data_IF_601333616979
#
_entry.id   IF_601333616979
#
_cell.length_a   1.000
_cell.length_b   1.000
_cell.length_c   1.000
_cell.angle_alpha   90.00
_cell.angle_beta   90.00
_cell.angle_gamma   90.00
#
_symmetry.space_group_name_H-M   'P 1'
#
loop_
_entity.id
_entity.type
_entity.pdbx_description
1 polymer ?
#
# COMPACT_ATOMS: atom_id res chain seq x y z
N UNK A 1 27.63 -10.09 25.14
CA UNK A 1 27.16 -8.85 24.96
C UNK A 1 27.44 -8.29 23.32
N UNK A 2 28.18 -8.44 22.46
CA UNK A 2 28.45 -8.19 21.65
C UNK A 2 27.77 -9.18 20.31
N UNK A 3 26.72 -10.17 20.70
CA UNK A 3 25.68 -10.48 20.14
C UNK A 3 24.53 -9.68 19.68
N UNK A 4 24.55 -8.70 20.77
CA UNK A 4 23.08 -7.61 20.86
C UNK A 4 23.72 -6.55 19.91
N UNK A 5 24.52 -6.41 19.42
CA UNK A 5 24.96 -5.32 18.90
C UNK A 5 25.05 -4.98 16.93
N UNK A 6 23.94 -5.77 16.86
CA UNK A 6 23.84 -5.97 15.38
C UNK A 6 23.77 -4.54 14.32
N UNK A 7 24.87 -4.69 13.89
CA UNK A 7 25.10 -3.23 12.73
C UNK A 7 23.68 -2.97 12.03
N UNK A 8 23.32 -1.80 11.79
CA UNK A 8 22.36 -1.41 10.59
C UNK A 8 22.66 -2.02 9.10
N UNK A 9 21.49 -2.31 8.74
CA UNK A 9 21.47 -3.25 7.50
C UNK A 9 21.62 -1.45 6.52
N UNK A 10 21.87 -1.50 5.38
CA UNK A 10 22.00 -0.60 4.28
C UNK A 10 20.51 -0.44 4.12
N UNK A 11 20.03 0.67 3.25
CA UNK A 11 18.48 0.78 2.61
C UNK A 11 18.45 0.21 1.96
N UNK A 12 19.98 -0.33 0.96
CA UNK A 12 19.74 -1.06 -0.64
C UNK A 12 19.94 -2.46 0.25
N UNK A 13 20.30 -2.92 0.94
CA UNK A 13 20.16 -4.12 1.15
C UNK A 13 18.25 -4.53 2.11
N UNK A 14 18.01 -3.63 2.28
CA UNK A 14 16.62 -3.75 3.23
C UNK A 14 15.49 -4.11 2.12
N UNK A 15 15.64 -3.13 1.03
CA UNK A 15 14.90 -3.30 -0.18
C UNK A 15 15.31 -4.39 -0.96
N UNK A 16 15.97 -5.01 -1.47
CA UNK A 16 16.90 -6.12 -1.82
C UNK A 16 16.08 -7.23 -1.35
N UNK A 17 15.79 -7.33 0.07
CA UNK A 17 15.71 -8.22 1.12
C UNK A 17 14.25 -8.23 0.86
N UNK A 18 13.24 -7.37 0.56
CA UNK A 18 12.35 -6.95 0.61
C UNK A 18 11.46 -7.86 -0.93
N UNK A 19 12.13 -7.51 -2.01
CA UNK A 19 12.38 -7.99 -3.05
C UNK A 19 12.28 -9.81 -3.57
N UNK A 20 13.25 -9.83 -2.69
CA UNK A 20 13.90 -11.36 -2.80
C UNK A 20 12.65 -12.38 -1.99
N UNK A 21 12.05 -11.52 -0.48
CA UNK A 21 10.37 -12.35 0.36
C UNK A 21 9.21 -11.70 -0.93
N UNK A 22 9.32 -10.81 -1.54
CA UNK A 22 8.16 -11.15 -2.42
C UNK A 22 8.57 -12.31 -3.68
N UNK A 23 9.81 -12.51 -4.08
CA UNK A 23 9.73 -12.95 -5.16
C UNK A 23 9.32 -14.76 -4.47
N UNK A 24 9.99 -14.94 -3.40
CA UNK A 24 9.66 -16.06 -2.95
C UNK A 24 8.16 -16.47 -2.71
N UNK A 25 7.65 -15.25 -2.51
CA UNK A 25 5.98 -15.63 -2.09
C UNK A 25 4.97 -15.40 -3.19
N UNK A 26 5.30 -14.97 -4.16
CA UNK A 26 5.20 -15.24 -5.72
C UNK A 26 4.97 -16.59 -6.10
N UNK A 27 6.39 -17.22 -6.02
CA UNK A 27 6.87 -18.34 -6.37
C UNK A 27 5.71 -19.81 -5.31
N UNK A 28 5.25 -19.32 -4.19
CA UNK A 28 4.24 -20.44 -3.50
C UNK A 28 3.62 -19.65 -2.96
N UNK A 29 2.97 -18.47 -3.37
CA UNK A 29 1.34 -18.26 -2.96
C UNK A 29 0.47 -18.92 -4.21
N UNK A 30 -1.03 -19.21 -3.97
CA UNK A 30 -2.00 -19.57 -4.99
C UNK A 30 -2.43 -18.16 -5.20
N UNK A 31 -2.73 -18.14 -7.10
CA UNK A 31 -3.27 -17.15 -7.70
C UNK A 31 -4.77 -17.33 -7.09
N UNK A 32 -5.04 -17.94 -6.35
CA UNK A 32 -6.46 -17.34 -5.74
C UNK A 32 -6.80 -17.86 -4.34
N UNK A 33 -7.48 -17.00 -3.59
CA UNK A 33 -8.10 -17.40 -2.19
C UNK A 33 -8.65 -16.91 -1.50
N UNK A 34 -9.37 -17.26 0.08
CA UNK A 34 -9.90 -16.57 0.51
C UNK A 34 -9.95 -15.50 0.69
N UNK A 35 -11.51 -14.28 0.95
CA UNK A 35 -10.88 -12.91 1.23
C UNK A 35 -10.23 -13.06 2.66
N UNK A 36 -9.11 -11.81 2.48
CA UNK A 36 -7.77 -11.84 3.79
C UNK A 36 -6.83 -12.72 3.78
N UNK A 37 -6.79 -13.69 2.67
CA UNK A 37 -5.36 -14.30 2.56
C UNK A 37 -5.03 -13.60 1.78
N UNK A 38 -3.49 -13.74 1.49
CA UNK A 38 -2.57 -13.33 1.11
C UNK A 38 -2.43 -13.83 -0.76
N UNK A 39 -2.41 -13.75 -1.87
CA UNK A 39 -2.55 -14.22 -3.34
C UNK A 39 -1.16 -14.09 -3.58
N UNK A 40 -0.65 -14.49 -4.42
CA UNK A 40 0.44 -14.28 -5.34
C UNK A 40 0.47 -12.73 -6.41
N UNK A 41 -0.63 -12.27 -6.55
CA UNK A 41 -1.06 -11.02 -6.63
C UNK A 41 -0.78 -9.62 -5.85
N UNK A 42 -0.67 -10.12 -4.57
CA UNK A 42 -0.36 -9.58 -3.53
C UNK A 42 0.58 -8.81 -3.33
N UNK A 43 1.67 -10.28 -3.50
CA UNK A 43 3.19 -9.98 -3.34
C UNK A 43 3.34 -9.48 -5.10
N UNK A 44 2.89 -9.77 -5.49
CA UNK A 44 3.28 -8.29 -7.06
C UNK A 44 3.32 -7.13 -6.95
N UNK A 45 1.77 -7.09 -6.49
CA UNK A 45 1.78 -5.54 -5.94
C UNK A 45 2.31 -5.08 -4.94
N UNK A 46 3.00 -5.47 -4.14
CA UNK A 46 3.92 -5.30 -2.76
C UNK A 46 5.40 -5.03 -3.68
N UNK A 47 5.55 -6.30 -4.41
CA UNK A 47 7.16 -5.68 -5.11
C UNK A 47 7.19 -4.89 -6.01
N UNK A 48 5.82 -4.54 -7.16
CA UNK A 48 6.12 -3.07 -7.76
C UNK A 48 5.99 -1.64 -6.44
N UNK A 49 5.10 -1.96 -5.79
CA UNK A 49 5.57 -0.35 -5.18
C UNK A 49 6.83 -0.32 -3.94
N UNK A 50 7.36 -1.73 -3.43
CA UNK A 50 8.63 -1.62 -2.81
C UNK A 50 9.56 -1.01 -3.98
N UNK A 51 9.50 -1.98 -4.99
CA UNK A 51 10.74 -1.51 -5.98
C UNK A 51 10.77 -0.05 -6.60
N UNK A 52 9.10 0.83 -6.61
CA UNK A 52 8.74 1.92 -6.99
C UNK A 52 9.58 3.00 -6.48
N UNK A 53 9.87 2.75 -4.60
CA UNK A 53 9.91 3.31 -3.64
C UNK A 53 11.67 3.35 -3.98
N UNK A 54 11.95 2.55 -3.97
CA UNK A 54 13.60 2.22 -4.10
C UNK A 54 14.46 2.91 -5.30
N UNK A 55 13.87 2.86 -6.65
CA UNK A 55 13.82 3.64 -7.44
C UNK A 55 14.38 4.90 -7.37
N UNK A 56 12.72 5.63 -6.68
CA UNK A 56 13.02 6.87 -6.68
C UNK A 56 13.91 7.39 -5.66
N UNK A 57 13.80 6.88 -4.41
CA UNK A 57 14.85 6.45 -3.47
C UNK A 57 16.54 6.67 -4.20
N UNK A 58 17.10 5.82 -4.94
CA UNK A 58 18.14 6.10 -6.28
C UNK A 58 18.23 7.23 -6.97
N UNK A 59 17.00 7.24 -7.69
CA UNK A 59 16.83 8.77 -8.24
C UNK A 59 16.93 9.99 -8.04
N UNK A 60 16.39 10.42 -6.87
CA UNK A 60 15.94 11.47 -6.54
C UNK A 60 17.01 11.77 -4.71
N UNK A 61 17.26 11.27 -4.13
CA UNK A 61 17.44 10.88 -2.67
C UNK A 61 19.09 11.55 -2.96
N UNK A 62 19.17 12.37 -2.08
CA UNK A 62 20.98 12.41 -2.05
C UNK A 62 21.28 11.36 -1.46
N UNK A 63 22.84 11.22 -2.19
CA UNK A 63 23.56 9.84 -1.68
C UNK A 63 24.24 10.40 -0.33
N UNK A 64 24.22 9.40 0.17
CA UNK A 64 24.90 9.18 1.98
C UNK A 64 25.77 8.80 1.73
N UNK A 65 26.69 9.20 2.29
CA UNK A 65 28.21 9.45 2.59
C UNK A 65 28.62 7.87 3.14
N UNK A 66 27.87 7.40 4.01
CA UNK A 66 28.03 5.87 4.72
C UNK A 66 27.33 4.93 4.19
N UNK A 67 26.78 5.53 3.03
CA UNK A 67 25.61 4.04 1.98
C UNK A 67 24.76 3.73 2.74
N UNK A 68 24.20 4.02 4.30
CA UNK A 68 23.14 3.23 4.86
C UNK A 68 21.71 3.91 4.55
N UNK A 69 21.63 5.11 4.56
CA UNK A 69 20.50 5.55 4.02
C UNK A 69 20.14 5.96 2.67
N UNK A 70 20.65 5.92 1.59
CA UNK A 70 20.72 6.00 0.11
C UNK A 70 20.73 4.99 -0.56
N UNK A 71 20.37 4.74 -1.79
CA UNK A 71 20.93 3.51 -2.69
C UNK A 71 21.83 4.08 -4.15
N UNK A 72 22.41 3.67 -4.65
CA UNK A 72 23.29 4.12 -5.46
C UNK A 72 22.31 4.38 -6.83
N UNK A 73 22.48 5.25 -7.66
CA UNK A 73 21.72 6.11 -8.47
C UNK A 73 21.76 5.14 -10.21
N UNK A 74 22.73 4.24 -10.11
CA UNK A 74 23.20 3.20 -11.01
C UNK A 74 21.97 2.39 -10.79
N UNK A 75 21.30 2.15 -9.69
CA UNK A 75 20.06 0.84 -9.64
C UNK A 75 18.71 1.70 -9.73
N UNK A 76 18.42 2.76 -10.16
CA UNK A 76 17.15 3.75 -10.10
C UNK A 76 16.42 2.81 -11.73
N UNK A 77 17.43 2.53 -12.55
CA UNK A 77 16.01 2.16 -13.39
C UNK A 77 16.33 -0.20 -13.48
N UNK A 78 17.14 -0.23 -12.71
CA UNK A 78 16.84 -1.71 -12.45
C UNK A 78 15.45 -1.90 -11.50
N UNK A 79 15.31 -1.26 -10.60
CA UNK A 79 14.27 -1.25 -9.68
C UNK A 79 12.70 -0.69 -10.41
N UNK A 80 13.18 0.82 -11.09
CA UNK A 80 11.91 0.88 -12.30
C UNK A 80 11.37 0.00 -12.82
N UNK A 81 12.66 -1.29 -13.61
CA UNK A 81 11.75 -2.44 -14.29
C UNK A 81 11.17 -2.88 -13.95
N UNK A 82 12.05 -3.77 -12.66
CA UNK A 82 11.30 -4.89 -11.55
C UNK A 82 10.13 -4.13 -10.94
N UNK A 83 9.66 -2.57 -10.71
CA UNK A 83 8.12 -2.32 -10.33
C UNK A 83 7.45 -2.32 -11.88
N UNK A 84 7.62 -2.51 -12.90
CA UNK A 84 6.88 -1.97 -14.00
C UNK A 84 6.38 -3.98 -14.30
N UNK A 85 7.47 -4.82 -14.27
CA UNK A 85 7.27 -5.68 -14.37
C UNK A 85 6.18 -6.13 -13.82
N UNK A 86 6.46 -6.74 -12.40
CA UNK A 86 5.25 -6.58 -11.11
C UNK A 86 4.09 -6.15 -11.24
N UNK A 87 4.04 -5.15 -12.13
CA UNK A 87 2.41 -3.97 -11.90
C UNK A 87 2.08 -4.95 -13.49
N UNK A 88 2.57 -4.78 -14.44
CA UNK A 88 1.98 -5.67 -15.33
C UNK A 88 1.67 -7.01 -15.72
N UNK A 89 2.06 -7.56 -14.28
CA UNK A 89 1.32 -9.22 -14.03
C UNK A 89 0.57 -8.97 -13.44
N UNK A 90 0.39 -8.58 -12.65
CA UNK A 90 -1.27 -7.99 -11.78
C UNK A 90 -2.17 -7.68 -13.12
N UNK A 91 -1.68 -6.92 -14.11
CA UNK A 91 -2.86 -6.29 -14.86
C UNK A 91 -3.48 -7.32 -15.85
N UNK A 92 -2.04 -7.98 -16.75
CA UNK A 92 -2.42 -8.86 -17.51
C UNK A 92 -3.15 -10.38 -16.60
N UNK A 93 -3.33 -10.21 -15.98
CA UNK A 93 -3.48 -11.55 -15.16
C UNK A 93 -5.28 -11.32 -15.29
N UNK A 94 -5.46 -10.25 -15.50
CA UNK A 94 -7.00 -10.11 -15.15
C UNK A 94 -7.79 -10.22 -14.17
N UNK A 95 -7.39 -10.75 -13.08
CA UNK A 95 -7.93 -10.97 -11.82
C UNK A 95 -8.43 -10.03 -11.10
N UNK A 96 -8.09 -8.56 -11.41
CA UNK A 96 -8.39 -7.39 -10.19
C UNK A 96 -8.68 -6.24 -11.32
N UNK A 97 -9.84 -5.98 -12.42
CA UNK A 97 -10.21 -5.21 -13.16
C UNK A 97 -10.48 -4.19 -12.64
N UNK A 98 -10.72 -3.12 -12.86
CA UNK A 98 -10.85 -1.38 -12.62
C UNK A 98 -12.40 -2.04 -12.55
N UNK A 99 -12.78 -0.96 -11.09
CA UNK A 99 -14.01 -1.41 -10.78
C UNK A 99 -15.13 -0.18 -11.76
N UNK A 100 -16.28 -0.71 -12.50
CA UNK A 100 -17.19 0.20 -13.12
C UNK A 100 -18.37 0.63 -12.82
N UNK A 101 -18.92 -0.07 -11.42
CA UNK A 101 -20.22 -0.60 -11.37
C UNK A 101 -21.31 0.82 -10.91
N UNK A 102 -20.94 1.96 -10.32
CA UNK A 102 -21.48 2.89 -9.86
C UNK A 102 -22.27 3.91 -10.92
N UNK A 103 -22.17 3.82 -12.35
CA UNK A 103 -22.71 4.25 -13.26
C UNK A 103 -22.76 6.33 -13.35
N UNK A 104 -21.99 6.55 -12.30
CA UNK A 104 -21.07 7.51 -12.49
C UNK A 104 -20.17 7.81 -11.75
N UNK A 105 -18.83 8.62 -12.06
CA UNK A 105 -17.61 8.72 -11.36
C UNK A 105 -17.60 8.81 -9.95
N UNK A 106 -18.40 9.82 -9.53
CA UNK A 106 -18.53 9.86 -7.61
C UNK A 106 -19.09 8.31 -6.90
N UNK A 107 -20.15 7.87 -7.70
CA UNK A 107 -20.36 6.13 -7.41
C UNK A 107 -19.64 5.59 -7.77
N UNK A 108 -18.87 5.33 -8.33
CA UNK A 108 -17.96 4.20 -8.63
C UNK A 108 -16.67 4.88 -7.62
N UNK A 109 -16.41 5.73 -7.79
CA UNK A 109 -14.80 5.94 -6.55
C UNK A 109 -16.00 5.80 -5.30
N UNK A 110 -16.78 6.19 -4.83
CA UNK A 110 -17.24 5.55 -3.38
C UNK A 110 -17.47 4.17 -3.41
N UNK A 111 -17.68 3.83 -4.47
CA UNK A 111 -17.85 1.68 -4.18
C UNK A 111 -16.53 1.28 -4.24
N UNK A 112 -15.57 1.82 -4.81
CA UNK A 112 -14.14 1.47 -4.47
C UNK A 112 -13.97 1.48 -3.00
N UNK A 113 -14.28 2.42 -2.44
CA UNK A 113 -13.85 2.49 -0.86
C UNK A 113 -15.38 1.89 -0.33
N UNK A 114 -15.98 1.54 -0.38
CA UNK A 114 -17.02 1.20 0.64
C UNK A 114 -17.13 -0.60 -0.02
N UNK A 115 -17.24 -0.70 -1.10
CA UNK A 115 -18.02 -1.65 -1.78
C UNK A 115 -17.24 -3.26 -1.22
N UNK A 116 -17.45 -4.11 -0.31
CA UNK A 116 -16.54 -5.37 -0.10
C UNK A 116 -16.70 -6.36 -0.96
N UNK A 117 -15.21 -6.79 -1.33
CA UNK A 117 -15.21 -7.62 -2.77
C UNK A 117 -15.58 -6.81 -3.75
N UNK A 118 -15.14 -5.66 -4.30
CA UNK A 118 -15.36 -5.04 -5.02
C UNK A 118 -13.90 -5.29 -6.11
N UNK A 119 -14.13 -5.38 -7.73
CA UNK A 119 -13.20 -6.20 -8.37
C UNK A 119 -11.71 -5.62 -8.53
N UNK A 120 -11.51 -4.50 -7.54
CA UNK A 120 -9.97 -3.42 -7.71
C UNK A 120 -9.46 -4.20 -6.56
N UNK A 121 -9.74 -5.20 -5.36
CA UNK A 121 -9.42 -5.30 -4.24
C UNK A 121 -8.42 -6.29 -4.19
N UNK A 122 -7.09 -6.16 -3.62
CA UNK A 122 -6.11 -7.09 -4.12
C UNK A 122 -5.59 -8.16 -2.65
N UNK A 123 -5.64 -7.44 -1.62
CA UNK A 123 -5.48 -7.76 -0.31
C UNK A 123 -6.17 -6.67 0.60
N UNK A 124 -6.73 -7.27 1.27
CA UNK A 124 -7.61 -6.17 2.35
C UNK A 124 -7.94 -7.44 3.87
N UNK A 125 -7.76 -6.46 4.64
CA UNK A 125 -7.92 -6.93 5.94
C UNK A 125 -9.30 -6.92 5.92
N UNK A 126 -10.21 -7.98 6.45
CA UNK A 126 -11.64 -7.92 6.88
C UNK A 126 -12.03 -7.63 8.45
N UNK A 127 -12.95 -7.14 8.56
CA UNK A 127 -13.46 -6.77 9.82
C UNK A 127 -15.24 -6.88 10.35
N UNK A 128 -14.73 -8.00 11.27
CA UNK A 128 -16.41 -8.35 11.64
C UNK A 128 -16.85 -8.25 12.77
N UNK A 129 -18.26 -7.28 13.10
CA UNK A 129 -18.34 -6.66 14.19
C UNK A 129 -19.11 -8.02 15.10
N UNK A 130 -19.67 -8.91 14.16
CA UNK A 130 -20.18 -10.47 14.78
C UNK A 130 -19.11 -11.32 15.36
N UNK A 131 -17.78 -11.25 15.26
CA UNK A 131 -16.41 -12.10 15.50
C UNK A 131 -15.88 -11.10 16.26
N UNK A 132 -16.08 -9.75 16.66
CA UNK A 132 -15.36 -9.12 17.62
C UNK A 132 -14.42 -8.48 17.15
N UNK A 133 -14.25 -8.27 15.73
CA UNK A 133 -12.93 -7.86 14.40
C UNK A 133 -13.23 -6.63 13.99
N UNK A 134 -13.27 -5.35 14.72
CA UNK A 134 -13.93 -4.50 14.49
C UNK A 134 -12.19 -2.93 14.68
N UNK A 135 -12.54 -1.84 13.37
CA UNK A 135 -11.77 -0.68 13.24
C UNK A 135 -12.35 -0.13 14.11
N UNK A 136 -11.82 1.02 14.25
CA UNK A 136 -11.57 2.06 14.92
C UNK A 136 -11.76 3.44 14.19
N UNK A 137 -11.53 3.34 13.14
CA UNK A 137 -11.35 4.67 12.20
C UNK A 137 -12.79 5.65 12.13
N UNK A 138 -14.24 5.00 12.05
CA UNK A 138 -15.07 6.10 12.41
C UNK A 138 -15.62 6.42 13.45
N UNK A 139 -14.47 5.57 14.61
CA UNK A 139 -14.77 6.65 16.10
C UNK A 139 -13.65 7.63 16.28
N UNK A 140 -12.17 7.45 15.30
CA UNK A 140 -11.54 8.37 16.00
C UNK A 140 -11.74 9.48 14.35
N UNK A 141 -12.24 9.54 13.70
CA UNK A 141 -12.83 10.34 12.47
C UNK A 141 -14.04 11.12 12.66
N UNK A 142 -15.02 10.77 14.17
CA UNK A 142 -16.13 11.33 14.09
C UNK A 142 -15.52 12.67 14.91
N UNK A 143 -16.23 13.79 14.48
CA UNK A 143 -16.95 15.16 14.93
C UNK A 143 -16.61 15.27 16.71
N UNK A 144 -16.00 15.69 17.23
CA UNK A 144 -16.17 16.17 18.88
C UNK A 144 -17.21 16.02 19.21
N UNK A 145 -18.50 16.34 19.23
CA UNK A 145 -19.61 16.43 19.92
C UNK A 145 -21.00 14.93 19.76
N UNK A 146 -20.24 14.19 19.47
CA UNK A 146 -20.83 12.67 18.82
C UNK A 146 -19.80 11.88 20.28
N UNK A 147 -18.55 11.88 20.41
CA UNK A 147 -17.50 11.10 20.93
C UNK A 147 -17.73 11.40 22.79
N UNK A 148 -18.95 11.60 23.67
CA UNK A 148 -18.53 11.51 24.83
C UNK A 148 -17.89 12.27 25.79
N UNK A 149 -16.98 13.32 24.92
CA UNK A 149 -15.26 13.93 25.48
C UNK A 149 -14.46 13.13 24.92
N UNK A 150 -14.52 12.17 24.16
CA UNK A 150 -13.36 11.65 23.29
C UNK A 150 -12.93 12.66 22.26
N UNK A 151 -11.75 13.13 21.94
CA UNK A 151 -12.01 14.35 21.25
C UNK A 151 -11.39 13.34 19.78
N UNK A 152 -11.68 14.53 18.55
CA UNK A 152 -11.05 13.45 17.22
C UNK A 152 -9.46 13.86 16.63
N UNK A 153 -9.15 12.90 16.53
CA UNK A 153 -7.66 12.58 16.90
C UNK A 153 -7.34 12.78 14.63
N UNK A 154 -8.06 13.05 13.50
CA UNK A 154 -8.29 12.80 12.30
C UNK A 154 -9.06 13.45 11.87
N UNK A 155 -8.27 15.03 11.17
CA UNK A 155 -8.93 15.89 11.33
C UNK A 155 -8.27 16.45 9.47
N UNK A 156 -8.98 16.47 8.72
CA UNK A 156 -8.87 17.54 7.52
C UNK A 156 -8.36 18.97 7.87
N UNK A 157 -7.02 18.89 6.57
CA UNK A 157 -6.48 20.19 6.64
C UNK A 157 -7.24 21.28 5.76
N UNK A 158 -7.52 22.24 6.51
CA UNK A 158 -8.18 23.53 5.90
C UNK A 158 -7.53 23.56 3.96
N UNK A 159 -6.46 23.38 4.02
CA UNK A 159 -6.13 23.16 2.80
C UNK A 159 -6.69 22.07 1.64
N UNK A 160 -6.58 21.10 2.32
CA UNK A 160 -7.42 20.42 1.97
C UNK A 160 -9.08 20.11 1.46
N UNK A 161 -9.61 20.58 2.53
CA UNK A 161 -11.15 21.14 2.56
C UNK A 161 -11.00 21.89 1.32
N UNK A 162 -10.26 23.30 1.32
CA UNK A 162 -10.41 24.56 0.15
C UNK A 162 -10.30 24.04 -1.21
N UNK A 163 -9.79 22.65 -1.42
CA UNK A 163 -9.67 22.01 -2.87
C UNK A 163 -10.75 21.75 -3.08
N UNK A 164 -11.88 21.33 -2.12
CA UNK A 164 -13.21 20.75 -2.90
C UNK A 164 -14.22 21.86 -3.58
N UNK A 165 -14.74 21.94 -3.90
CA UNK A 165 -15.36 22.80 -5.09
C UNK A 165 -17.07 22.93 -4.35
N UNK A 166 -17.33 24.23 -4.14
CA UNK A 166 -18.23 24.22 -3.63
C UNK A 166 -19.81 24.35 -4.62
N UNK A 167 -20.46 23.03 -4.75
CA UNK A 167 -21.73 23.04 -5.73
C UNK A 167 -23.01 24.07 -4.57
N UNK A 168 -23.18 25.16 -5.61
CA UNK A 168 -24.52 26.04 -4.82
C UNK A 168 -25.60 25.70 -5.33
#
# INVERSE_FOLDING_TARGET
YDELMTPRSSLQDVYDQVIADCDAAIASLPGTAMVGKATKWAAHALKSRASLYAARIAKYHPQSSDGLTSIPASLANSYYTMSHASASAVIDAGKHPLHTGGGTYQKTASEILTLEGNSEQIFVTQYDVGLGKTHQHGYFSMVDGFKAGWGSNIHIYESSAERFEYKD
#
